data_IF_692542109407
#
_entry.id   IF_692542109407
#
_cell.length_a   1.000
_cell.length_b   1.000
_cell.length_c   1.000
_cell.angle_alpha   90.00
_cell.angle_beta   90.00
_cell.angle_gamma   90.00
#
_symmetry.space_group_name_H-M   'P 1'
#
loop_
_entity.id
_entity.type
_entity.pdbx_description
1 polymer ?
#
# COMPACT_ATOMS: atom_id res chain seq x y z
N UNK A 1 9.43 -9.92 -0.80
CA UNK A 1 8.16 -9.42 -1.45
C UNK A 1 7.48 -8.32 -1.38
N UNK A 2 7.12 -8.62 -0.02
CA UNK A 2 6.00 -7.28 0.27
C UNK A 2 6.60 -5.89 0.68
N UNK A 3 8.06 -5.70 0.95
CA UNK A 3 8.07 -4.74 0.19
C UNK A 3 8.74 -4.05 -1.14
N UNK A 4 8.94 -5.04 -1.55
CA UNK A 4 8.71 -4.40 -3.04
C UNK A 4 7.80 -4.05 -4.07
N UNK A 5 6.65 -4.64 -3.70
CA UNK A 5 4.85 -4.53 -3.66
C UNK A 5 4.82 -3.20 -3.04
N UNK A 6 5.04 -3.10 -1.90
CA UNK A 6 4.91 -1.76 -1.30
C UNK A 6 5.54 -0.43 -2.34
N UNK A 7 6.51 -1.04 -2.87
CA UNK A 7 7.32 -0.25 -3.51
C UNK A 7 6.60 0.47 -5.27
N UNK A 8 6.15 -0.70 -5.91
CA UNK A 8 5.72 -0.02 -6.52
C UNK A 8 4.12 0.40 -6.17
N UNK A 9 3.36 0.00 -5.24
CA UNK A 9 2.56 0.89 -5.12
C UNK A 9 2.06 2.11 -4.49
N UNK A 10 3.23 2.18 -3.65
CA UNK A 10 3.15 3.93 -3.22
C UNK A 10 3.27 4.40 -4.13
N UNK A 11 4.38 4.64 -5.55
CA UNK A 11 4.57 5.37 -6.45
C UNK A 11 3.07 5.12 -6.84
N UNK A 12 2.39 4.82 -7.50
CA UNK A 12 1.09 4.95 -7.68
C UNK A 12 -0.05 5.53 -6.68
N UNK A 13 -0.01 5.17 -5.74
CA UNK A 13 -0.73 5.70 -4.46
C UNK A 13 -0.50 7.31 -4.29
N UNK A 14 0.84 7.10 -4.47
CA UNK A 14 1.47 8.89 -4.53
C UNK A 14 0.63 9.94 -5.16
N UNK A 15 1.13 9.53 -6.74
CA UNK A 15 0.90 10.46 -8.04
C UNK A 15 -0.66 10.36 -7.95
N UNK A 16 -1.76 9.20 -7.58
CA UNK A 16 -2.81 9.29 -7.65
C UNK A 16 -3.55 10.16 -6.80
N UNK A 17 -2.76 10.67 -5.97
CA UNK A 17 -3.55 11.71 -4.93
C UNK A 17 -2.71 13.42 -5.29
N UNK A 18 -3.44 14.22 -4.60
CA UNK A 18 -3.17 15.50 -4.25
C UNK A 18 -1.78 15.82 -3.28
N UNK A 19 -0.85 16.51 -3.83
CA UNK A 19 -0.03 16.43 -3.34
C UNK A 19 0.16 17.31 -1.75
N UNK A 20 0.42 16.50 -0.88
CA UNK A 20 0.05 17.28 0.57
C UNK A 20 1.27 18.39 0.55
N UNK A 21 0.82 18.98 1.29
CA UNK A 21 1.08 20.61 1.31
C UNK A 21 2.01 20.66 2.71
N UNK A 22 1.33 20.15 3.78
CA UNK A 22 2.18 19.67 4.78
C UNK A 22 2.59 18.48 5.09
N UNK A 23 3.90 18.28 6.29
CA UNK A 23 4.02 17.25 7.20
C UNK A 23 3.15 16.46 7.52
N UNK A 24 2.00 16.76 7.89
CA UNK A 24 0.55 16.28 8.63
C UNK A 24 -0.16 15.40 7.49
N UNK A 25 -0.33 16.14 6.22
CA UNK A 25 -0.73 15.89 5.27
C UNK A 25 -0.23 14.34 4.84
N UNK A 26 1.13 14.51 4.85
CA UNK A 26 2.12 13.61 3.88
C UNK A 26 1.53 12.28 4.95
N UNK A 27 2.33 12.59 6.24
CA UNK A 27 1.98 11.58 7.12
C UNK A 27 0.71 10.62 7.05
N UNK A 28 -0.26 11.84 6.87
CA UNK A 28 -1.48 11.17 6.70
C UNK A 28 -1.65 10.07 5.64
N UNK A 29 -1.30 10.50 4.38
CA UNK A 29 -1.58 10.02 3.36
C UNK A 29 -0.60 8.70 3.21
N UNK A 30 0.66 8.73 4.11
CA UNK A 30 1.39 7.86 4.26
C UNK A 30 0.34 6.84 4.67
N UNK A 31 0.08 7.14 6.01
CA UNK A 31 -0.78 5.77 6.79
C UNK A 31 -2.09 5.45 5.78
N UNK A 32 -2.51 6.11 5.33
CA UNK A 32 -3.70 5.84 4.73
C UNK A 32 -3.52 4.27 3.25
N UNK A 33 -2.22 4.97 3.11
CA UNK A 33 -1.71 4.46 2.08
C UNK A 33 -1.33 2.72 2.58
N UNK A 34 -0.43 2.79 3.35
CA UNK A 34 -0.32 1.64 4.52
C UNK A 34 -1.32 0.57 4.64
N UNK A 35 -2.40 1.68 5.41
CA UNK A 35 -3.54 0.96 5.41
C UNK A 35 -4.39 0.19 4.31
N UNK A 36 -4.29 0.91 3.01
CA UNK A 36 -5.25 0.31 2.19
C UNK A 36 -4.23 -0.69 1.62
N UNK A 37 -2.67 -0.67 1.41
CA UNK A 37 -2.22 -1.57 0.43
C UNK A 37 -2.19 -3.06 1.54
N UNK A 38 -2.49 -2.98 2.98
CA UNK A 38 -2.42 -4.22 3.53
C UNK A 38 -3.71 -4.85 3.29
N UNK A 39 -4.62 -4.09 3.48
CA UNK A 39 -5.99 -4.88 3.80
C UNK A 39 -6.83 -4.62 2.90
N UNK A 40 -6.91 -3.99 1.68
CA UNK A 40 -7.76 -3.71 0.27
C UNK A 40 -7.14 -3.94 -0.65
N UNK A 41 -6.00 -3.90 -1.58
CA UNK A 41 -5.47 -3.73 -2.13
C UNK A 41 -5.32 -5.09 -2.52
N UNK A 42 -5.62 -5.70 -3.80
CA UNK A 42 -5.71 -7.40 -4.07
C UNK A 42 -4.57 -7.12 -5.30
N UNK A 43 -3.60 -7.79 -5.34
CA UNK A 43 -2.56 -7.69 -6.39
C UNK A 43 -2.65 -9.45 -6.76
N UNK A 44 -2.51 -9.65 -7.83
CA UNK A 44 -2.42 -10.85 -9.25
C UNK A 44 -0.86 -11.08 -9.00
N UNK A 45 0.29 -10.23 -8.23
CA UNK A 45 1.80 -10.62 -7.47
C UNK A 45 1.25 -11.48 -6.28
N UNK A 46 0.27 -11.30 -5.88
CA UNK A 46 -0.09 -11.66 -4.55
C UNK A 46 -0.93 -12.69 -4.27
N UNK A 47 -1.06 -13.55 -5.48
CA UNK A 47 -2.65 -14.75 -5.57
C UNK A 47 -3.71 -14.21 -5.41
N UNK A 48 -3.92 -12.65 -5.64
CA UNK A 48 -5.36 -11.96 -5.78
C UNK A 48 -5.29 -11.83 -4.56
N UNK A 49 -4.66 -11.81 -3.39
CA UNK A 49 -5.21 -11.71 -2.40
C UNK A 49 -4.22 -10.58 -1.70
N UNK A 50 -5.22 -9.69 -0.20
CA UNK A 50 -4.42 -9.21 0.44
C UNK A 50 -3.01 -8.74 0.78
N UNK A 51 -2.28 -7.48 1.27
CA UNK A 51 -1.04 -8.21 1.55
C UNK A 51 -0.73 -9.09 2.94
N UNK A 52 -2.15 -8.71 3.50
CA UNK A 52 -2.34 -9.36 5.20
C UNK A 52 -2.51 -10.62 4.99
N UNK A 53 -3.64 -11.18 3.78
CA UNK A 53 -3.79 -12.78 3.70
C UNK A 53 -2.91 -12.80 2.83
N UNK A 54 -2.27 -12.36 2.25
CA UNK A 54 -0.64 -13.03 1.72
C UNK A 54 0.20 -13.45 2.39
N UNK A 55 0.47 -12.98 3.76
CA UNK A 55 0.98 -12.94 4.59
C UNK A 55 0.60 -14.46 5.69
N UNK A 56 -0.85 -14.34 5.88
CA UNK A 56 -0.94 -15.28 6.64
C UNK A 56 -1.73 -16.71 6.20
N UNK A 57 -1.44 -16.75 4.53
CA UNK A 57 -1.25 -17.93 3.88
C UNK A 57 0.15 -18.55 4.24
N UNK A 58 1.22 -17.69 4.20
CA UNK A 58 2.54 -18.14 3.63
C UNK A 58 3.07 -18.34 5.25
N UNK A 59 2.41 -19.06 6.56
CA UNK A 59 2.50 -18.97 7.82
C UNK A 59 1.95 -20.76 8.01
#
# INVERSE_FOLDING_TARGET
MIEHYWGDFKYIWMAHHPHPQTLTELEALVKQGVEYFNTVEISSKRNNLTAEDFRNEAV
#
